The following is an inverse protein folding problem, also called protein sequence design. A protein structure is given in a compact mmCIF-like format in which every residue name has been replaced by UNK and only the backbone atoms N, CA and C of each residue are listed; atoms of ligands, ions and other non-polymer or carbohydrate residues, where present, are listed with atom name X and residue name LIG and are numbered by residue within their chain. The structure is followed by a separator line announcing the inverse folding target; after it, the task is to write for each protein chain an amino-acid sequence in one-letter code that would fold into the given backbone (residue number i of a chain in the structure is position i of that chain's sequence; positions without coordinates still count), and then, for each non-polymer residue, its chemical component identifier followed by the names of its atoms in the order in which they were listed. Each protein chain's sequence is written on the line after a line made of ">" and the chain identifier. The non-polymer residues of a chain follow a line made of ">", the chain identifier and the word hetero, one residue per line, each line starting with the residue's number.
data_IF_637794398809
#
_entry.id   IF_637794398809
#
_cell.length_a   1.000
_cell.length_b   1.000
_cell.length_c   1.000
_cell.angle_alpha   90.00
_cell.angle_beta   90.00
_cell.angle_gamma   90.00
#
_symmetry.space_group_name_H-M   'P 1'
#
loop_
_entity.id
_entity.type
_entity.pdbx_description
1 polymer ?
#
# COMPACT_ATOMS: atom_id res chain seq x y z
N UNK A 1 -67.14 40.20 -46.09
CA UNK A 1 -65.28 39.62 -46.48
C UNK A 1 -64.38 39.94 -45.18
N UNK A 2 -64.13 38.61 -44.64
CA UNK A 2 -63.30 38.62 -43.23
C UNK A 2 -61.58 37.87 -43.69
N UNK A 3 -60.66 38.64 -43.74
CA UNK A 3 -59.31 37.49 -43.86
C UNK A 3 -58.77 36.66 -42.97
N UNK A 4 -58.79 35.95 -42.61
CA UNK A 4 -58.22 35.08 -41.21
C UNK A 4 -56.65 34.75 -41.63
N UNK A 5 -55.39 35.66 -41.10
CA UNK A 5 -54.09 35.45 -41.54
C UNK A 5 -53.77 34.26 -40.02
N UNK A 6 -53.52 33.16 -40.75
CA UNK A 6 -53.04 31.73 -39.80
C UNK A 6 -51.32 32.67 -39.51
N UNK A 7 -51.04 32.86 -38.39
CA UNK A 7 -49.44 32.72 -37.89
C UNK A 7 -49.41 31.31 -37.25
N UNK A 8 -48.18 30.67 -38.28
CA UNK A 8 -47.46 29.59 -38.28
C UNK A 8 -46.62 29.50 -36.90
N UNK A 9 -46.11 29.01 -35.80
CA UNK A 9 -45.37 28.75 -34.78
C UNK A 9 -44.43 27.81 -35.02
N UNK A 10 -42.85 27.75 -35.65
CA UNK A 10 -42.34 26.95 -35.91
C UNK A 10 -41.57 26.35 -34.42
N UNK A 11 -41.73 25.48 -33.80
CA UNK A 11 -40.82 24.65 -33.01
C UNK A 11 -39.76 24.38 -33.24
N UNK A 12 -39.18 24.89 -32.48
CA UNK A 12 -37.06 24.62 -32.57
C UNK A 12 -36.80 23.52 -32.10
N UNK A 13 -36.52 22.38 -32.30
CA UNK A 13 -36.21 21.48 -31.54
C UNK A 13 -34.78 21.56 -31.24
N UNK A 14 -34.39 22.34 -30.55
CA UNK A 14 -32.94 21.96 -29.86
C UNK A 14 -32.29 20.46 -29.23
N UNK A 15 -31.71 20.38 -30.33
CA UNK A 15 -30.85 18.58 -29.64
C UNK A 15 -29.97 19.14 -28.61
N UNK A 16 -30.43 19.12 -27.37
CA UNK A 16 -28.80 18.44 -26.71
C UNK A 16 -28.21 17.21 -26.90
N UNK A 17 -27.04 17.85 -27.27
CA UNK A 17 -26.22 16.45 -27.81
C UNK A 17 -25.34 16.32 -26.11
N UNK A 18 -26.00 15.40 -25.58
CA UNK A 18 -25.11 15.10 -24.14
C UNK A 18 -23.65 14.08 -24.77
N UNK A 19 -22.85 14.54 -24.56
CA UNK A 19 -21.52 14.34 -24.53
C UNK A 19 -21.19 13.53 -23.53
N UNK A 20 -21.69 12.46 -23.29
CA UNK A 20 -20.97 11.36 -22.68
C UNK A 20 -19.22 11.20 -22.66
N UNK A 21 -18.84 11.76 -21.87
CA UNK A 21 -17.02 11.90 -21.25
C UNK A 21 -17.51 10.15 -21.26
N UNK A 22 -16.77 9.42 -22.00
CA UNK A 22 -16.59 8.02 -21.31
C UNK A 22 -15.70 7.99 -20.43
N UNK A 23 -15.53 7.70 -19.49
CA UNK A 23 -14.80 7.51 -18.33
C UNK A 23 -13.98 6.70 -18.80
N UNK A 24 -12.40 7.69 -18.84
CA UNK A 24 -11.20 6.90 -19.71
C UNK A 24 -10.87 5.91 -18.93
N UNK A 25 -10.72 4.49 -20.14
CA UNK A 25 -10.72 3.02 -19.49
C UNK A 25 -9.34 3.00 -18.73
N UNK A 26 -9.53 2.76 -17.16
CA UNK A 26 -8.08 2.15 -16.61
C UNK A 26 -7.29 0.88 -17.01
N UNK A 27 -8.12 0.01 -17.56
CA UNK A 27 -7.80 -1.26 -18.16
C UNK A 27 -8.12 -1.67 -19.44
N UNK A 28 -7.27 -2.39 -20.21
CA UNK A 28 -5.90 -3.00 -19.73
C UNK A 28 -4.52 -2.48 -19.17
N UNK A 29 -4.12 -3.11 -18.65
CA UNK A 29 -2.85 -2.78 -17.79
C UNK A 29 -2.22 -2.68 -19.01
N UNK A 30 -1.17 -1.14 -19.28
CA UNK A 30 0.38 -0.95 -19.95
C UNK A 30 1.08 -2.11 -20.47
N UNK A 31 1.14 -3.15 -18.98
CA UNK A 31 2.08 -4.59 -19.03
C UNK A 31 1.13 -5.82 -19.75
N UNK A 32 -0.15 -5.42 -20.40
CA UNK A 32 -0.64 -6.29 -21.04
C UNK A 32 -2.23 -7.06 -20.55
N UNK A 33 -3.00 -7.25 -21.55
CA UNK A 33 -4.64 -7.85 -21.02
C UNK A 33 -4.01 -9.01 -20.03
N UNK A 34 -3.44 -9.60 -19.98
CA UNK A 34 -2.91 -10.86 -18.68
C UNK A 34 -2.23 -10.53 -17.56
N UNK A 35 -1.88 -9.26 -17.59
CA UNK A 35 -0.89 -9.01 -16.28
C UNK A 35 -1.74 -8.94 -15.17
N UNK A 36 -0.82 -9.44 -14.26
CA UNK A 36 -1.40 -9.77 -12.93
C UNK A 36 -0.17 -9.29 -11.97
N UNK A 37 1.14 -8.67 -12.37
CA UNK A 37 1.78 -8.33 -11.16
C UNK A 37 1.70 -6.44 -11.25
N UNK A 38 1.71 -5.74 -11.84
CA UNK A 38 1.08 -4.89 -11.90
C UNK A 38 2.47 -3.78 -12.11
N UNK A 39 3.48 -3.04 -10.98
CA UNK A 39 4.09 -2.43 -11.02
C UNK A 39 5.28 -2.91 -10.81
N UNK A 40 5.26 -4.37 -10.17
CA UNK A 40 6.75 -5.25 -10.08
C UNK A 40 6.87 -5.42 -11.57
N UNK A 41 6.39 -5.11 -12.56
CA UNK A 41 6.90 -5.51 -13.88
C UNK A 41 8.04 -4.36 -14.33
N UNK A 42 8.44 -3.54 -13.39
CA UNK A 42 9.18 -2.63 -13.16
C UNK A 42 10.53 -2.78 -12.86
N UNK A 43 10.86 -4.42 -11.93
CA UNK A 43 11.72 -4.75 -11.34
C UNK A 43 12.72 -5.15 -12.55
N UNK A 44 13.86 -5.68 -12.52
CA UNK A 44 14.71 -6.34 -13.16
C UNK A 44 16.25 -6.36 -12.51
N UNK A 45 16.64 -7.79 -13.32
CA UNK A 45 17.99 -7.76 -12.49
C UNK A 45 18.53 -6.92 -12.03
N UNK A 46 19.16 -5.73 -13.25
CA UNK A 46 20.15 -4.51 -13.22
C UNK A 46 19.79 -3.87 -11.86
N UNK A 47 18.58 -3.44 -11.87
CA UNK A 47 18.06 -2.78 -10.59
C UNK A 47 18.11 -3.30 -9.32
N UNK A 48 18.57 -4.30 -9.12
CA UNK A 48 18.83 -5.18 -7.91
C UNK A 48 20.08 -4.74 -7.79
N UNK A 49 20.78 -5.13 -8.95
CA UNK A 49 22.33 -4.78 -8.66
C UNK A 49 22.67 -3.31 -8.92
N UNK A 50 22.35 -2.52 -9.14
CA UNK A 50 22.38 -1.29 -8.95
C UNK A 50 21.69 -0.92 -7.47
N UNK A 51 20.80 -1.18 -7.10
CA UNK A 51 20.16 -1.23 -5.90
C UNK A 51 20.99 -1.70 -4.42
N UNK A 52 21.71 -2.86 -4.66
CA UNK A 52 22.83 -3.39 -4.04
C UNK A 52 24.04 -2.42 -3.88
N UNK A 53 24.34 -1.64 -4.99
CA UNK A 53 25.65 -0.71 -4.51
C UNK A 53 25.24 0.52 -3.86
N UNK A 54 24.01 0.40 -3.29
CA UNK A 54 23.88 1.07 -1.99
C UNK A 54 24.31 0.59 -0.92
N UNK A 55 24.44 -0.50 -0.69
CA UNK A 55 24.91 -0.93 0.77
C UNK A 55 26.26 -0.81 0.81
N UNK A 56 26.90 0.51 1.75
CA UNK A 56 28.22 0.78 1.74
C UNK A 56 28.69 0.85 3.56
N UNK A 57 27.77 0.39 3.90
CA UNK A 57 28.00 0.35 5.60
C UNK A 57 27.38 -1.03 5.82
N UNK A 58 26.81 -1.73 5.68
CA UNK A 58 26.24 -3.20 5.75
C UNK A 58 25.06 -2.60 7.32
N UNK A 59 24.70 -1.97 7.64
CA UNK A 59 23.65 -1.09 8.78
C UNK A 59 22.36 -1.78 8.01
N UNK A 60 21.66 -2.68 8.73
CA UNK A 60 20.35 -2.84 8.69
C UNK A 60 19.11 -2.43 9.13
N UNK A 61 17.91 -2.52 8.52
CA UNK A 61 16.97 -1.84 9.51
C UNK A 61 15.81 -2.94 9.34
N UNK A 62 15.33 -3.37 10.33
CA UNK A 62 13.79 -3.90 10.48
C UNK A 62 12.40 -2.76 10.14
N UNK A 63 11.90 -3.00 8.83
CA UNK A 63 10.67 -1.99 8.55
C UNK A 63 9.72 -2.53 8.98
N UNK A 64 9.35 -3.44 9.73
CA UNK A 64 8.28 -4.35 10.07
C UNK A 64 8.25 -3.67 11.81
N UNK A 65 6.36 -3.18 12.57
CA UNK A 65 6.56 -3.41 13.70
C UNK A 65 6.05 -4.66 14.09
N UNK A 66 7.01 -4.95 15.60
CA UNK A 66 6.31 -5.82 16.16
C UNK A 66 4.70 -6.20 16.36
N UNK A 67 4.01 -7.20 15.89
CA UNK A 67 2.56 -7.30 15.96
C UNK A 67 2.34 -8.13 16.84
N UNK A 68 1.17 -8.05 17.65
CA UNK A 68 0.74 -9.01 18.38
C UNK A 68 -1.01 -7.80 18.69
N UNK A 69 -1.56 -8.93 20.14
CA UNK A 69 -2.76 -8.57 20.83
C UNK A 69 -3.12 -7.51 21.07
N UNK A 70 -2.18 -6.20 21.48
CA UNK A 70 -2.42 -5.17 21.68
C UNK A 70 -2.20 -4.07 20.36
N UNK A 71 -1.97 -5.08 18.91
CA UNK A 71 -1.38 -3.76 17.82
C UNK A 71 -3.04 -3.17 17.29
N UNK A 72 -2.68 -2.15 16.92
CA UNK A 72 -4.02 -1.25 16.73
C UNK A 72 -4.13 -1.77 15.48
N UNK A 73 -5.39 -1.72 15.44
CA UNK A 73 -6.41 -2.39 13.82
C UNK A 73 -7.54 -1.87 13.55
N UNK A 74 -7.51 -2.03 12.29
CA UNK A 74 -9.09 -1.37 11.85
C UNK A 74 -10.05 -2.62 12.39
N UNK A 75 -11.30 -2.12 12.92
CA UNK A 75 -12.22 -3.12 13.08
C UNK A 75 -12.73 -3.72 11.68
N UNK A 76 -13.08 -5.18 11.99
CA UNK A 76 -13.21 -6.22 12.95
C UNK A 76 -11.87 -6.53 13.45
N UNK A 77 -10.67 -6.43 12.74
CA UNK A 77 -9.21 -6.94 12.89
C UNK A 77 -8.95 -7.66 13.75
N UNK A 78 -8.41 -8.87 13.83
CA UNK A 78 -8.05 -9.56 15.12
C UNK A 78 -6.96 -10.48 15.13
N UNK A 79 -6.16 -10.29 16.31
CA UNK A 79 -5.23 -11.21 16.14
C UNK A 79 -4.80 -12.52 17.91
N UNK A 80 -4.73 -13.67 17.56
CA UNK A 80 -4.57 -14.45 18.57
C UNK A 80 -3.36 -15.52 18.16
N UNK A 81 -2.65 -15.77 19.45
CA UNK A 81 -1.42 -16.84 19.06
C UNK A 81 -1.69 -17.55 20.77
N UNK A 82 -1.80 -18.95 20.26
CA UNK A 82 -1.83 -20.19 21.26
C UNK A 82 -0.39 -20.79 21.05
N UNK A 83 0.50 -20.49 22.06
CA UNK A 83 1.19 -21.84 21.89
C UNK A 83 1.31 -23.16 22.62
N UNK A 84 1.89 -24.43 22.12
CA UNK A 84 1.11 -25.68 22.42
C UNK A 84 2.91 -26.21 22.64
N UNK A 85 2.28 -26.91 23.81
CA UNK A 85 3.70 -27.53 24.18
C UNK A 85 3.28 -29.52 24.06
N UNK A 86 3.95 -30.10 22.72
CA UNK A 86 3.26 -31.27 21.76
C UNK A 86 3.32 -32.33 23.42
N UNK A 87 4.15 -32.48 24.09
CA UNK A 87 3.97 -33.01 25.86
C UNK A 87 3.77 -32.45 26.72
N UNK A 88 2.12 -31.08 26.64
CA UNK A 88 1.68 -30.79 28.19
C UNK A 88 2.68 -30.12 28.88
N UNK A 89 4.05 -30.30 28.35
CA UNK A 89 4.73 -29.89 30.06
C UNK A 89 4.68 -31.35 30.72
N UNK A 90 3.64 -32.19 30.50
CA UNK A 90 3.60 -33.91 31.52
C UNK A 90 3.70 -34.83 30.93
N UNK A 91 4.04 -34.91 29.64
CA UNK A 91 3.67 -36.25 28.72
C UNK A 91 5.74 -36.35 29.10
N UNK A 92 5.62 -37.86 28.23
CA UNK A 92 7.17 -38.34 28.30
C UNK A 92 7.73 -37.57 27.11
N UNK A 93 9.08 -36.81 27.08
CA UNK A 93 9.50 -36.61 26.02
C UNK A 93 9.75 -37.72 25.03
N UNK A 94 9.88 -36.76 23.65
CA UNK A 94 10.19 -37.97 22.55
C UNK A 94 11.16 -38.59 22.46
N UNK A 95 11.61 -40.17 22.02
CA UNK A 95 12.59 -40.53 21.84
C UNK A 95 13.30 -41.10 22.83
N UNK A 96 14.30 -41.45 22.87
CA UNK A 96 15.64 -41.95 23.65
C UNK A 96 16.40 -40.74 23.88
N UNK A 97 16.15 -39.73 23.61
CA UNK A 97 17.25 -38.29 23.56
C UNK A 97 15.88 -37.58 24.35
N UNK A 98 15.22 -38.07 24.44
CA UNK A 98 14.42 -37.23 25.37
C UNK A 98 13.61 -35.95 24.58
N UNK A 99 13.66 -35.65 23.44
CA UNK A 99 13.50 -34.57 23.12
C UNK A 99 11.98 -33.67 23.46
N UNK A 100 11.86 -32.65 23.36
CA UNK A 100 10.57 -31.64 23.96
C UNK A 100 10.84 -30.53 22.77
N UNK A 101 9.65 -30.33 22.81
CA UNK A 101 9.02 -28.62 21.60
C UNK A 101 7.88 -27.81 22.01
N UNK A 102 8.02 -27.12 21.35
CA UNK A 102 6.30 -26.16 21.14
C UNK A 102 6.42 -25.95 19.63
N UNK A 103 4.99 -25.79 19.47
CA UNK A 103 4.25 -25.09 18.71
C UNK A 103 3.65 -24.48 18.85
N UNK A 104 3.43 -23.64 17.83
CA UNK A 104 2.44 -22.25 17.69
C UNK A 104 1.44 -22.34 16.40
N UNK A 105 0.11 -21.81 16.84
CA UNK A 105 -1.39 -21.78 16.50
C UNK A 105 -1.18 -20.00 16.29
N UNK A 106 -1.65 -19.44 15.16
CA UNK A 106 -1.71 -18.23 15.09
C UNK A 106 -3.25 -17.89 14.11
N UNK A 107 -3.83 -16.96 14.59
CA UNK A 107 -5.07 -16.49 14.13
C UNK A 107 -5.07 -15.17 13.96
N UNK A 108 -4.87 -14.63 12.86
CA UNK A 108 -4.06 -13.57 12.46
C UNK A 108 -4.90 -12.50 11.11
N UNK A 109 -5.79 -11.61 11.02
CA UNK A 109 -6.07 -10.70 10.12
C UNK A 109 -4.98 -9.91 9.65
N UNK A 110 -4.67 -10.31 8.08
CA UNK A 110 -3.11 -10.02 7.53
C UNK A 110 -2.93 -8.76 7.51
N UNK A 111 -3.86 -7.90 7.61
CA UNK A 111 -4.10 -6.39 7.85
C UNK A 111 -3.69 -5.67 8.97
N UNK A 112 -2.85 -6.25 10.04
CA UNK A 112 -2.63 -5.81 11.28
C UNK A 112 -1.15 -5.59 11.39
N UNK A 113 -0.82 -4.85 11.77
CA UNK A 113 0.89 -4.41 12.03
C UNK A 113 1.25 -4.04 10.62
N UNK A 114 2.74 -4.19 10.30
CA UNK A 114 3.30 -4.04 9.08
C UNK A 114 2.85 -5.08 8.15
N UNK A 115 1.71 -4.77 6.84
CA UNK A 115 1.62 -5.19 5.89
C UNK A 115 1.62 -4.81 4.53
N UNK A 116 2.02 -5.62 3.31
CA UNK A 116 1.38 -5.45 2.20
C UNK A 116 0.30 -5.73 1.58
N UNK A 117 -0.03 -4.74 1.04
CA UNK A 117 -1.59 -5.10 0.28
C UNK A 117 -1.26 -5.32 -1.52
N UNK A 118 -2.33 -6.71 -1.84
CA UNK A 118 -2.24 -6.93 -3.05
C UNK A 118 -2.82 -6.37 -3.71
N UNK A 119 -2.68 -6.73 -5.09
CA UNK A 119 -3.77 -6.30 -6.29
C UNK A 119 -5.32 -6.92 -6.19
N UNK A 120 -5.17 -7.69 -5.07
CA UNK A 120 -7.15 -8.23 -5.48
C UNK A 120 -7.00 -7.08 -3.86
N UNK A 121 -6.90 -6.62 -3.43
CA UNK A 121 -7.55 -5.73 -1.86
C UNK A 121 -8.47 -4.91 -1.96
N UNK A 122 -8.27 -3.88 -3.34
CA UNK A 122 -9.38 -2.51 -3.13
C UNK A 122 -9.60 -2.63 -4.50
N UNK A 123 -10.77 -2.43 -5.41
CA UNK A 123 -11.11 -2.02 -6.26
C UNK A 123 -12.15 -1.49 -6.38
N UNK A 124 -13.15 -0.74 -7.68
CA UNK A 124 -13.95 0.31 -7.92
C UNK A 124 -15.28 -0.47 -8.53
N UNK A 125 -16.25 -0.42 -8.24
CA UNK A 125 -17.30 -1.21 -8.23
C UNK A 125 -17.01 -2.48 -8.68
N UNK A 126 -16.35 -3.70 -7.52
CA UNK A 126 -16.00 -4.82 -7.70
C UNK A 126 -14.98 -5.41 -8.88
N UNK A 127 -14.39 -4.29 -9.71
CA UNK A 127 -13.34 -4.17 -10.48
C UNK A 127 -12.25 -3.53 -9.93
N UNK A 128 -11.40 -4.95 -10.30
CA UNK A 128 -10.04 -4.90 -9.43
C UNK A 128 -9.04 -4.58 -10.65
N UNK A 129 -7.43 -4.21 -10.41
CA UNK A 129 -6.50 -4.36 -10.97
C UNK A 129 -6.80 -5.25 -12.37
N UNK A 130 -6.30 -4.48 -13.48
CA UNK A 130 -6.31 -5.29 -15.10
C UNK A 130 -7.86 -5.38 -15.35
N UNK A 131 -8.72 -5.12 -14.88
CA UNK A 131 -10.13 -5.47 -15.05
C UNK A 131 -10.54 -6.78 -14.35
N UNK A 132 -10.19 -7.37 -13.45
CA UNK A 132 -10.32 -8.50 -13.22
C UNK A 132 -12.21 -8.32 -12.08
N UNK A 133 -13.02 -8.56 -12.35
CA UNK A 133 -14.17 -8.71 -11.89
C UNK A 133 -14.23 -9.59 -10.84
N UNK A 134 -14.65 -9.51 -8.90
CA UNK A 134 -14.29 -9.75 -8.43
C UNK A 134 -15.15 -11.30 -8.11
N UNK A 135 -16.27 -11.62 -9.10
CA UNK A 135 -16.93 -12.90 -8.97
C UNK A 135 -16.36 -13.81 -9.76
N UNK A 136 -15.02 -13.56 -10.45
CA UNK A 136 -14.12 -13.87 -11.51
C UNK A 136 -13.12 -14.72 -10.86
N UNK A 137 -12.57 -14.32 -9.83
CA UNK A 137 -11.37 -14.55 -8.71
C UNK A 137 -11.32 -14.44 -7.05
N UNK A 138 -12.58 -13.90 -6.66
CA UNK A 138 -12.42 -13.84 -5.17
C UNK A 138 -13.50 -15.17 -4.92
N UNK A 139 -12.91 -16.19 -3.38
CA UNK A 139 -13.91 -16.87 -3.00
C UNK A 139 -12.96 -16.76 -1.84
N UNK A 140 -14.54 -18.06 -0.80
CA UNK A 140 -14.05 -17.98 -0.04
C UNK A 140 -12.78 -18.43 1.23
N UNK A 141 -12.23 -19.53 0.36
CA UNK A 141 -10.82 -20.25 0.19
C UNK A 141 -9.74 -19.18 -0.18
N UNK A 142 -9.92 -18.19 -0.85
CA UNK A 142 -8.98 -16.98 -1.31
C UNK A 142 -9.11 -17.49 -2.19
N UNK A 143 -8.07 -15.57 -3.04
CA UNK A 143 -8.01 -15.54 -4.16
C UNK A 143 -7.24 -16.29 -5.13
N UNK A 144 -8.20 -16.86 -6.38
CA UNK A 144 -7.63 -17.21 -7.76
C UNK A 144 -6.37 -16.86 -8.66
N UNK A 145 -6.51 -15.22 -8.85
CA UNK A 145 -5.56 -14.55 -9.45
C UNK A 145 -5.33 -13.43 -8.62
N UNK A 146 -4.27 -12.46 -8.51
CA UNK A 146 -4.48 -10.98 -7.41
C UNK A 146 -3.54 -11.48 -6.27
N UNK A 147 -3.66 -12.33 -6.01
CA UNK A 147 -2.96 -12.88 -4.72
C UNK A 147 -1.60 -12.67 -4.34
N UNK A 148 -0.98 -11.96 -2.91
CA UNK A 148 0.23 -11.85 -2.89
C UNK A 148 1.56 -13.10 -3.02
N UNK A 149 0.80 -14.58 -2.58
CA UNK A 149 1.64 -15.28 -2.91
C UNK A 149 1.91 -15.67 -4.17
N UNK A 150 1.95 -15.39 -5.40
CA UNK A 150 2.06 -15.25 -6.10
C UNK A 150 3.72 -14.30 -7.25
N UNK A 151 3.56 -12.84 -6.23
CA UNK A 151 4.48 -12.02 -6.31
C UNK A 151 5.68 -12.56 -5.86
N UNK A 152 6.88 -12.13 -6.56
CA UNK A 152 8.05 -12.50 -6.80
C UNK A 152 8.96 -11.78 -5.47
N UNK A 153 9.77 -12.11 -4.87
CA UNK A 153 10.40 -11.07 -3.51
C UNK A 153 10.90 -9.69 -4.17
N UNK A 154 10.19 -8.61 -3.71
CA UNK A 154 10.62 -7.29 -4.07
C UNK A 154 12.26 -6.84 -3.53
N UNK A 155 13.11 -6.85 -3.85
CA UNK A 155 14.39 -6.57 -4.05
C UNK A 155 14.53 -4.90 -5.07
N UNK A 156 14.47 -3.94 -4.48
CA UNK A 156 14.59 -2.79 -5.16
C UNK A 156 15.38 -1.80 -4.84
N UNK A 157 15.82 -0.73 -4.98
CA UNK A 157 16.36 0.89 -4.40
C UNK A 157 14.72 1.03 -3.31
N UNK A 158 15.57 1.41 -2.01
CA UNK A 158 14.17 2.38 -1.47
C UNK A 158 14.60 3.43 -1.40
N UNK A 159 13.61 4.56 -1.37
CA UNK A 159 13.55 5.97 -0.98
C UNK A 159 12.80 6.32 0.02
N UNK A 160 13.54 6.78 0.71
CA UNK A 160 12.58 7.05 2.19
C UNK A 160 12.79 9.04 1.86
N UNK A 161 11.46 9.42 1.99
CA UNK A 161 10.92 10.99 1.63
C UNK A 161 10.47 11.32 3.36
N UNK A 162 11.56 11.66 4.14
CA UNK A 162 10.95 12.41 5.73
C UNK A 162 9.86 13.66 5.46
N UNK A 163 9.15 13.41 5.20
CA UNK A 163 7.40 14.36 5.13
C UNK A 163 7.75 15.00 6.58
N UNK A 164 7.96 14.61 8.04
CA UNK A 164 7.99 15.20 8.82
C UNK A 164 8.92 16.43 8.75
N UNK A 165 10.27 16.13 8.50
CA UNK A 165 11.06 16.99 8.04
C UNK A 165 11.15 18.10 7.42
N UNK A 166 10.17 17.43 6.45
CA UNK A 166 10.11 18.78 5.63
C UNK A 166 8.98 19.68 5.95
N UNK A 167 8.19 19.30 6.39
CA UNK A 167 7.14 20.22 6.79
C UNK A 167 7.56 20.98 8.25
N UNK A 168 8.65 20.85 8.73
CA UNK A 168 9.10 21.02 10.27
C UNK A 168 8.74 20.92 11.16
N UNK A 169 8.37 19.49 11.56
CA UNK A 169 7.01 18.94 12.57
C UNK A 169 8.18 17.86 13.03
N UNK A 170 7.62 17.18 14.33
CA UNK A 170 8.31 15.95 14.57
C UNK A 170 7.28 14.79 14.10
N UNK A 171 5.98 14.89 14.20
CA UNK A 171 5.00 14.32 14.09
C UNK A 171 4.28 15.13 12.93
N UNK A 172 3.47 14.28 11.81
CA UNK A 172 2.85 15.52 10.82
C UNK A 172 1.06 15.15 11.59
N UNK A 173 -0.04 16.04 11.61
CA UNK A 173 -0.93 16.25 11.83
C UNK A 173 -2.03 15.52 11.03
N UNK A 174 -2.77 14.42 12.21
CA UNK A 174 -3.93 13.97 11.03
C UNK A 174 -4.62 14.91 9.93
N UNK A 175 -4.94 14.42 8.85
CA UNK A 175 -5.62 15.23 7.73
C UNK A 175 -4.51 15.99 7.12
N UNK A 176 -3.63 15.64 7.59
CA UNK A 176 -2.02 16.54 6.91
C UNK A 176 -2.26 15.26 5.62
N UNK A 177 -2.61 16.38 4.03
CA UNK A 177 -2.36 15.45 2.76
C UNK A 177 -0.80 16.16 2.52
N UNK A 178 0.12 15.28 2.10
CA UNK A 178 0.74 15.94 0.75
C UNK A 178 0.70 15.23 -0.57
N UNK A 179 1.03 15.93 -1.51
CA UNK A 179 1.02 16.15 -3.19
C UNK A 179 2.02 15.80 -3.45
N UNK A 180 1.97 15.81 -4.83
CA UNK A 180 3.10 15.83 -6.34
C UNK A 180 4.11 16.92 -5.97
N UNK A 181 3.71 17.93 -5.60
CA UNK A 181 4.76 19.23 -5.14
C UNK A 181 5.28 19.09 -3.98
N UNK A 182 4.22 18.72 -2.80
CA UNK A 182 5.53 18.59 -1.47
C UNK A 182 6.41 17.16 -1.68
N UNK A 183 5.63 15.92 -2.53
CA UNK A 183 6.75 14.81 -2.59
C UNK A 183 7.65 15.73 -3.37
N UNK A 184 7.49 16.44 -4.64
CA UNK A 184 9.23 16.75 -5.10
C UNK A 184 9.77 17.67 -4.63
N UNK A 185 9.05 18.76 -3.69
CA UNK A 185 10.08 19.59 -2.92
C UNK A 185 10.65 18.90 -2.19
N UNK A 186 10.02 17.88 -1.20
CA UNK A 186 11.26 16.83 -0.17
C UNK A 186 11.83 16.07 -0.69
N UNK A 187 11.53 15.63 -2.03
CA UNK A 187 12.80 14.70 -2.97
C UNK A 187 13.87 15.86 -3.26
N UNK A 188 13.72 16.69 -3.35
CA UNK A 188 14.52 17.70 -4.21
C UNK A 188 15.49 18.63 -2.34
N UNK A 189 14.74 18.28 -1.79
CA UNK A 189 15.34 19.18 -0.04
C UNK A 189 16.31 17.83 0.31
N UNK A 190 16.14 16.97 -0.05
CA UNK A 190 16.97 15.57 0.19
C UNK A 190 17.67 15.51 -0.70
N UNK A 191 17.64 16.12 -1.98
CA UNK A 191 18.87 15.24 -3.53
C UNK A 191 18.81 13.91 -3.83
N UNK A 192 17.30 13.67 -4.10
CA UNK A 192 16.68 12.69 -4.39
C UNK A 192 15.95 12.70 -5.43
N UNK A 193 16.17 11.41 -6.32
CA UNK A 193 15.13 11.32 -7.22
C UNK A 193 14.33 10.33 -7.47
N UNK A 194 12.89 10.37 -7.32
CA UNK A 194 12.22 9.01 -7.33
C UNK A 194 12.53 8.78 -9.03
N UNK A 195 12.79 7.08 -9.01
CA UNK A 195 12.41 6.11 -10.42
C UNK A 195 12.08 5.34 -10.63
N UNK A 196 11.44 5.02 -12.08
CA UNK A 196 10.25 3.85 -12.35
C UNK A 196 11.37 2.75 -11.23
N UNK A 197 10.77 1.45 -11.20
CA UNK A 197 11.33 0.26 -9.76
C UNK A 197 11.94 1.05 -8.36
N UNK A 198 11.32 1.67 -8.28
CA UNK A 198 11.39 2.21 -6.56
C UNK A 198 10.42 1.77 -5.75
N UNK A 199 10.99 1.68 -4.52
CA UNK A 199 9.91 1.56 -3.07
C UNK A 199 9.83 2.70 -2.91
N UNK A 200 9.12 3.63 -2.59
CA UNK A 200 8.88 4.85 -1.97
C UNK A 200 8.00 4.53 -0.46
N UNK A 201 9.23 5.37 0.24
CA UNK A 201 8.37 5.31 1.41
C UNK A 201 8.36 7.04 2.57
N UNK A 202 7.15 6.72 3.18
CA UNK A 202 6.72 8.38 4.12
C UNK A 202 7.40 8.17 5.20
N UNK A 203 7.86 8.52 5.63
CA UNK A 203 8.11 9.34 7.47
C UNK A 203 7.47 10.34 7.85
N UNK A 204 6.37 10.09 8.56
CA UNK A 204 5.59 10.94 9.08
C UNK A 204 5.58 11.32 10.46
N UNK A 205 6.05 10.43 10.98
CA UNK A 205 6.45 10.35 12.59
C UNK A 205 5.28 9.89 12.97
N UNK A 206 4.32 9.29 12.62
CA UNK A 206 2.42 8.98 13.08
C UNK A 206 2.76 7.74 13.10
N UNK A 207 3.66 6.86 13.43
CA UNK A 207 3.69 5.85 14.05
C UNK A 207 4.10 6.03 15.66
N UNK A 208 4.79 6.97 15.96
CA UNK A 208 4.80 7.17 17.32
C UNK A 208 3.63 7.40 18.09
N UNK A 209 2.95 7.73 17.72
CA UNK A 209 1.38 8.55 18.01
C UNK A 209 0.80 6.67 18.58
N UNK A 210 1.23 5.68 17.19
CA UNK A 210 0.68 4.59 18.15
C UNK A 210 0.90 4.06 19.34
N UNK A 211 2.22 4.38 20.05
CA UNK A 211 3.20 4.08 21.23
C UNK A 211 2.33 4.78 22.42
N UNK A 212 1.85 5.79 22.01
CA UNK A 212 1.12 7.06 22.80
C UNK A 212 -0.25 6.83 23.21
N UNK A 213 -0.92 6.60 22.12
CA UNK A 213 -2.27 6.88 21.81
C UNK A 213 -3.24 5.92 20.79
N UNK A 214 -3.37 4.70 20.77
CA UNK A 214 -3.77 3.67 19.83
C UNK A 214 -5.07 3.98 19.31
N UNK A 215 -6.20 4.87 19.98
CA UNK A 215 -7.17 5.68 19.94
C UNK A 215 -7.30 6.73 18.56
N UNK A 216 -6.35 7.40 18.80
CA UNK A 216 -5.63 8.69 18.17
C UNK A 216 -5.33 8.21 16.88
N UNK A 217 -4.19 7.47 17.39
CA UNK A 217 -3.79 6.66 16.00
C UNK A 217 -4.79 6.16 14.59
N UNK A 218 -5.55 5.29 14.80
CA UNK A 218 -6.60 4.75 14.09
C UNK A 218 -7.69 5.82 13.80
N UNK A 219 -7.93 6.67 14.57
CA UNK A 219 -8.95 7.98 13.95
C UNK A 219 -9.02 8.69 12.70
N UNK A 220 -7.03 8.69 12.48
CA UNK A 220 -6.96 9.65 11.34
C UNK A 220 -5.34 9.58 11.41
N UNK A 221 -5.04 10.24 10.18
CA UNK A 221 -3.39 10.18 9.74
C UNK A 221 -3.28 11.44 8.43
N UNK A 222 -1.38 11.51 8.88
CA UNK A 222 -1.52 12.44 7.90
C UNK A 222 -0.95 11.31 6.60
N UNK A 223 -0.63 11.74 5.50
CA UNK A 223 -0.51 10.48 4.32
C UNK A 223 -0.44 11.83 2.67
N UNK A 224 -0.61 10.67 2.43
CA UNK A 224 -0.61 11.19 0.47
C UNK A 224 -2.03 11.46 0.13
N UNK A 225 -2.69 12.44 -0.91
CA UNK A 225 -3.71 12.39 -1.32
C UNK A 225 -3.51 11.95 -3.06
N UNK A 226 -4.99 12.13 -3.86
CA UNK A 226 -4.61 11.07 -4.77
C UNK A 226 -4.15 11.76 -5.97
N UNK A 227 -3.94 12.94 -6.38
CA UNK A 227 -2.29 13.26 -7.31
C UNK A 227 -1.02 13.09 -6.49
N UNK A 228 -0.68 13.07 -5.53
CA UNK A 228 0.70 12.14 -4.96
C UNK A 228 0.90 10.51 -5.36
N UNK A 229 -0.54 9.67 -5.44
CA UNK A 229 -0.54 8.43 -5.76
C UNK A 229 -0.33 8.42 -6.97
N UNK A 230 -1.27 9.36 -7.95
CA UNK A 230 -1.07 9.52 -9.38
C UNK A 230 0.57 9.71 -9.45
N UNK A 231 1.32 10.92 -9.12
CA UNK A 231 2.10 11.66 -9.42
C UNK A 231 3.36 9.97 -9.28
N UNK A 232 3.33 8.90 -8.53
CA UNK A 232 4.12 8.24 -8.21
C UNK A 232 3.98 7.08 -8.74
N UNK A 233 2.97 7.08 -9.28
CA UNK A 233 2.07 5.33 -10.49
C UNK A 233 2.60 5.97 -11.80
N UNK A 234 3.06 7.21 -11.69
CA UNK A 234 3.47 8.14 -12.97
C UNK A 234 5.07 7.78 -14.01
N UNK A 235 5.36 7.92 -12.33
CA UNK A 235 6.83 7.39 -12.04
C UNK A 235 7.29 5.97 -12.80
N UNK A 236 6.12 5.68 -12.28
CA UNK A 236 6.45 3.87 -11.98
C UNK A 236 7.09 3.46 -10.96
N UNK A 237 6.76 3.51 -9.83
CA UNK A 237 7.08 2.95 -9.04
C UNK A 237 6.48 1.67 -8.61
N UNK A 238 7.33 0.57 -7.58
CA UNK A 238 6.30 -0.54 -7.12
C UNK A 238 5.54 -0.65 -6.39
N UNK A 239 6.05 0.24 -5.32
CA UNK A 239 5.44 0.01 -4.20
C UNK A 239 5.56 1.84 -3.32
N UNK A 240 4.36 2.08 -2.94
CA UNK A 240 4.15 3.07 -1.89
C UNK A 240 3.98 2.93 -0.55
N UNK A 241 4.80 3.17 0.52
CA UNK A 241 4.47 3.19 1.79
C UNK A 241 4.45 3.91 2.72
N UNK A 242 3.92 4.08 4.42
CA UNK A 242 3.85 4.75 5.39
C UNK A 242 3.93 4.65 6.11
N UNK A 243 4.63 5.22 7.52
CA UNK A 243 4.65 4.92 9.04
C UNK A 243 3.38 5.26 9.51
N UNK A 244 1.91 5.10 8.32
CA UNK A 244 0.73 5.55 8.76
C UNK A 244 -0.34 4.16 8.53
N UNK A 245 -1.03 3.44 8.71
CA UNK A 245 -2.14 2.36 9.36
C UNK A 245 -3.10 2.25 7.79
N UNK A 246 -3.02 3.70 6.72
CA UNK A 246 -3.67 3.49 5.62
C UNK A 246 -3.06 3.66 4.07
N UNK A 247 -1.57 4.53 4.66
CA UNK A 247 -0.79 5.29 3.78
C UNK A 247 -1.69 6.59 3.42
N UNK A 248 -2.71 6.90 3.01
CA UNK A 248 -3.31 8.16 2.50
C UNK A 248 -3.67 9.09 3.79
N UNK A 249 -3.54 10.05 3.54
CA UNK A 249 -4.55 11.21 4.19
C UNK A 249 -5.86 10.88 4.87
N UNK A 250 -5.85 11.05 6.33
CA UNK A 250 -7.23 10.43 6.36
C UNK A 250 -7.58 11.56 7.66
N UNK A 251 -8.51 12.32 7.77
CA UNK A 251 -9.88 12.75 6.96
C UNK A 251 -9.84 12.40 5.10
N UNK A 252 -9.85 11.94 4.05
CA UNK A 252 -9.84 11.89 2.82
C UNK A 252 -9.94 13.22 2.12
N UNK A 253 -9.24 14.06 1.43
CA UNK A 253 -9.54 15.38 0.56
C UNK A 253 -10.69 15.76 0.30
N UNK A 254 -11.34 14.98 0.01
CA UNK A 254 -12.71 14.67 -0.69
C UNK A 254 -13.43 13.87 0.48
N UNK A 255 -14.60 14.51 1.31
CA UNK A 255 -15.20 13.91 2.01
C UNK A 255 -16.46 12.64 1.78
N UNK A 256 -16.40 13.05 0.71
CA UNK A 256 -17.55 11.92 0.07
C UNK A 256 -16.87 10.09 -0.95
N UNK A 257 -15.33 10.75 -0.52
CA UNK A 257 -14.69 9.43 -0.86
C UNK A 257 -14.10 8.80 0.41
N UNK A 258 -13.89 7.23 0.41
CA UNK A 258 -13.42 6.28 1.61
C UNK A 258 -12.36 5.91 0.47
N UNK A 259 -11.00 5.96 1.41
CA UNK A 259 -9.64 5.37 0.31
C UNK A 259 -9.32 5.89 -0.60
N UNK A 260 -9.55 6.67 -1.24
CA UNK A 260 -9.67 7.06 -2.72
C UNK A 260 -8.06 6.80 -3.45
N UNK A 261 -7.22 6.62 -2.59
CA UNK A 261 -5.58 6.41 -3.25
C UNK A 261 -5.80 5.03 -3.15
N UNK A 262 -5.96 3.87 -2.57
CA UNK A 262 -5.77 2.68 -2.58
C UNK A 262 -6.50 1.89 -4.15
N UNK A 263 -7.46 2.51 -4.09
CA UNK A 263 -8.12 2.07 -5.88
C UNK A 263 -6.97 2.51 -6.99
N UNK A 264 -6.46 3.91 -6.93
CA UNK A 264 -5.91 4.76 -7.62
C UNK A 264 -4.36 4.00 -7.54
N UNK A 265 -3.63 3.43 -6.49
CA UNK A 265 -2.63 2.42 -6.51
C UNK A 265 -3.00 0.98 -6.99
N UNK A 266 -3.33 0.90 -6.23
CA UNK A 266 -3.59 -0.91 -6.35
C UNK A 266 -4.41 -1.67 -7.75
N UNK A 267 -5.72 -0.47 -8.27
CA UNK A 267 -6.81 -1.17 -8.92
C UNK A 267 -5.87 -0.44 -9.92
N UNK A 268 -6.30 0.71 -10.57
CA UNK A 268 -5.82 1.60 -11.60
C UNK A 268 -4.41 1.66 -12.34
N UNK A 269 -3.10 1.23 -11.07
CA UNK A 269 -2.38 1.45 -11.35
C UNK A 269 -1.27 0.34 -11.31
N UNK A 270 -1.91 -0.65 -10.26
CA UNK A 270 -1.17 -1.98 -9.64
C UNK A 270 0.17 -1.51 -9.11
N UNK A 271 0.19 -0.84 -8.23
CA UNK A 271 1.73 0.04 -7.02
C UNK A 271 0.58 -0.81 -5.62
N UNK A 272 1.61 -1.74 -5.29
CA UNK A 272 1.20 -1.96 -4.04
C UNK A 272 1.54 -0.94 -2.93
N UNK A 273 0.97 -1.16 -1.70
CA UNK A 273 1.17 -0.67 -0.18
C UNK A 273 2.04 -1.08 0.19
N UNK A 274 2.25 -0.48 1.30
CA UNK A 274 3.08 -0.69 2.46
C UNK A 274 2.47 0.04 3.31
N UNK A 275 1.73 -0.66 4.80
CA UNK A 275 1.63 0.01 5.97
C UNK A 275 2.33 -0.41 6.86
N UNK A 276 2.47 1.08 7.95
CA UNK A 276 2.49 0.62 9.00
C UNK A 276 4.12 0.43 9.22
N UNK A 277 5.08 0.81 7.99
CA UNK A 277 6.09 0.83 8.10
C UNK A 277 7.43 1.79 8.98
N UNK A 278 8.37 1.09 9.93
CA UNK A 278 9.00 1.79 11.14
C UNK A 278 9.66 2.33 10.14
N UNK A 279 10.20 3.55 9.90
CA UNK A 279 11.04 4.32 9.28
C UNK A 279 11.37 5.14 10.45
N UNK A 280 11.26 4.80 11.67
CA UNK A 280 12.06 5.97 12.74
C UNK A 280 13.79 5.96 12.66
N UNK A 281 13.88 4.87 12.21
CA UNK A 281 15.42 4.36 12.13
C UNK A 281 16.44 5.05 11.45
N UNK A 282 15.70 4.88 9.95
CA UNK A 282 16.37 5.45 8.52
C UNK A 282 16.06 6.93 8.82
N UNK A 283 15.01 7.93 9.67
CA UNK A 283 15.22 9.16 9.46
C UNK A 283 15.77 9.79 10.30
N UNK A 284 15.88 8.65 11.76
CA UNK A 284 17.33 9.51 12.75
C UNK A 284 18.61 9.54 12.05
N UNK A 285 18.84 8.30 11.25
CA UNK A 285 20.33 8.37 10.52
C UNK A 285 20.22 9.08 9.15
N UNK A 286 18.82 9.65 8.78
CA UNK A 286 19.26 10.37 7.75
C UNK A 286 18.97 9.79 6.40
N UNK A 287 19.00 8.91 6.13
CA UNK A 287 19.22 7.62 5.25
C UNK A 287 18.02 7.93 4.12
N UNK A 288 18.15 8.48 2.87
CA UNK A 288 16.94 8.80 2.00
C UNK A 288 17.10 7.58 0.96
N UNK A 289 18.24 6.91 0.91
CA UNK A 289 18.29 5.90 -0.49
C UNK A 289 19.16 4.28 0.23
N UNK A 290 18.83 3.17 0.31
CA UNK A 290 19.17 2.11 0.61
C UNK A 290 18.32 0.57 -0.71
N UNK A 291 19.25 0.16 -0.18
CA UNK A 291 18.73 -1.50 -0.65
C UNK A 291 17.27 -2.10 0.43
N UNK A 292 16.27 -2.38 -0.85
CA UNK A 292 14.59 -2.05 0.06
C UNK A 292 14.90 -3.97 0.09
N UNK A 293 14.67 -5.23 0.61
CA UNK A 293 14.47 -6.50 0.60
C UNK A 293 12.69 -6.85 1.59
N UNK A 294 12.17 -7.69 0.49
CA UNK A 294 11.05 -7.99 1.41
C UNK A 294 10.70 -9.59 0.25
N UNK A 295 10.83 -10.32 1.40
CA UNK A 295 10.41 -11.80 0.62
C UNK A 295 8.98 -11.98 1.20
N UNK A 296 8.21 -11.40 0.84
CA UNK A 296 6.39 -11.64 1.45
C UNK A 296 6.75 -12.86 2.04
N UNK A 297 5.55 -13.48 3.11
CA UNK A 297 4.83 -14.65 2.84
C UNK A 297 3.67 -15.52 1.97
N UNK A 298 4.15 -16.23 1.63
CA UNK A 298 3.06 -17.10 0.83
C UNK A 298 2.22 -17.82 0.85
N UNK A 299 0.93 -17.54 1.15
CA UNK A 299 -0.12 -18.17 2.00
C UNK A 299 -0.76 -18.00 0.73
N UNK A 300 -1.21 -19.21 -0.10
CA UNK A 300 -2.41 -19.17 -1.08
C UNK A 300 -2.94 -18.90 -0.97
N UNK A 301 -3.09 -17.81 -2.03
CA UNK A 301 -4.94 -16.86 -2.04
C UNK A 301 -5.23 -15.76 -1.07
N UNK A 302 -3.92 -14.97 -0.43
CA UNK A 302 -3.74 -14.20 0.35
C UNK A 302 -4.24 -12.80 -0.12
N UNK A 303 -4.76 -11.99 0.26
CA UNK A 303 -5.29 -10.71 -0.31
C UNK A 303 -3.91 -9.50 0.00
N UNK A 304 -3.71 -9.48 1.16
CA UNK A 304 -2.68 -9.38 1.99
C UNK A 304 -1.53 -10.21 2.70
N UNK A 305 -0.52 -9.16 3.54
CA UNK A 305 0.41 -10.40 3.87
C UNK A 305 0.82 -9.59 4.62
N UNK A 306 1.54 -9.86 6.13
CA UNK A 306 1.91 -9.26 7.44
C UNK A 306 3.68 -9.53 6.73
N UNK A 307 4.10 -8.23 7.12
CA UNK A 307 5.88 -8.25 6.35
C UNK A 307 6.45 -7.61 7.89
N UNK A 308 7.83 -8.28 7.53
CA UNK A 308 9.02 -7.25 8.07
C UNK A 308 10.36 -7.39 6.69
N UNK A 309 9.97 -6.00 6.13
CA UNK A 309 11.04 -6.07 4.97
C UNK A 309 12.24 -5.25 5.88
N UNK A 310 13.43 -5.55 4.77
CA UNK A 310 14.83 -4.98 5.49
C UNK A 310 15.49 -3.78 4.40
N UNK A 311 15.96 -2.57 5.03
CA UNK A 311 16.28 -1.90 4.52
C UNK A 311 17.85 -2.16 5.11
N UNK A 312 18.90 -1.97 4.24
CA UNK A 312 20.55 -2.52 4.29
C UNK A 312 21.33 -1.01 3.35
N UNK A 313 21.92 -0.36 4.08
CA UNK A 313 22.85 0.86 4.35
C UNK A 313 24.41 0.20 3.85
#
# INVERSE_FOLDING_TARGET
>A
MAVHQFTGVLLGCWLIATQSFAAESWYPSKYGADDTLGAINNLSPEKVVEAARLVTTGKTYALGVETGPDSPAYPPRQYSMTVLQLDSGAAEPLGSNRATGNDDLMMLWMGIGSQIDGLGHMGIDHVYYNGNHANDFVSVTGLTKLSVDKLPPIVARGVLLDMAKHFGKPILAEGTAFNSAEIKAAAQAQNVTIESGDVVLFHTGWLNVADQDKVRFMAGEPGIGVDGARYLAQLGVVAVGSDSWAVEVLPSEDPNQAFPVHPELLAKNGVYILENMDTRALAADGVSEFLFVLGQPRFVGSVQAVINPVAIR
#
